data_IF_712830552971
#
_entry.id   IF_712830552971
#
_cell.length_a   1.000
_cell.length_b   1.000
_cell.length_c   1.000
_cell.angle_alpha   90.00
_cell.angle_beta   90.00
_cell.angle_gamma   90.00
#
_symmetry.space_group_name_H-M   'P 1'
#
loop_
_entity.id
_entity.type
_entity.pdbx_description
1 polymer ?
#
# COMPACT_ATOMS: atom_id res chain seq x y z
N UNK A 1 -23.98 31.08 1.10
CA UNK A 1 -22.54 31.72 0.15
C UNK A 1 -21.50 30.67 -0.06
N UNK A 2 -21.77 29.81 0.53
CA UNK A 2 -20.80 28.65 0.81
C UNK A 2 -20.43 27.45 -0.10
N UNK A 3 -21.83 26.74 -0.24
CA UNK A 3 -22.13 25.60 -1.28
C UNK A 3 -21.83 25.85 -2.86
N UNK A 4 -22.45 27.15 -3.34
CA UNK A 4 -21.82 27.34 -4.64
C UNK A 4 -20.61 27.78 -4.97
N UNK A 5 -19.90 28.26 -4.17
CA UNK A 5 -18.50 28.66 -4.21
C UNK A 5 -17.45 27.10 -4.13
N UNK A 6 -18.16 26.12 -3.36
CA UNK A 6 -17.52 24.91 -3.51
C UNK A 6 -17.60 24.15 -4.69
N UNK A 7 -19.07 23.83 -4.78
CA UNK A 7 -19.19 23.37 -6.37
C UNK A 7 -18.41 23.96 -7.84
N UNK A 8 -18.81 25.32 -7.63
CA UNK A 8 -17.83 26.18 -8.59
C UNK A 8 -15.98 26.05 -9.04
N UNK A 9 -15.67 25.15 -7.30
CA UNK A 9 -14.30 24.84 -7.24
C UNK A 9 -14.34 23.91 -7.43
N UNK A 10 -15.11 22.69 -7.45
CA UNK A 10 -15.01 21.02 -7.83
C UNK A 10 -14.87 21.41 -9.31
N UNK A 11 -16.26 21.87 -9.85
CA UNK A 11 -16.17 21.90 -11.18
C UNK A 11 -14.41 22.24 -12.03
N UNK A 12 -13.74 23.51 -11.71
CA UNK A 12 -12.15 23.88 -11.52
C UNK A 12 -11.03 22.51 -11.96
N UNK A 13 -11.78 21.97 -10.86
CA UNK A 13 -10.57 21.09 -10.41
C UNK A 13 -10.77 19.26 -10.75
N UNK A 14 -12.59 18.72 -10.83
CA UNK A 14 -12.09 17.80 -11.06
C UNK A 14 -11.59 16.69 -12.44
N UNK A 15 -11.22 15.42 -12.18
CA UNK A 15 -10.69 14.95 -13.04
C UNK A 15 -9.57 15.76 -13.77
N UNK A 16 -9.40 16.96 -12.99
CA UNK A 16 -8.04 17.58 -13.79
C UNK A 16 -6.84 17.36 -13.27
N UNK A 17 -6.54 16.35 -12.45
CA UNK A 17 -5.82 15.77 -11.85
C UNK A 17 -4.92 16.94 -10.53
N UNK A 18 -5.17 18.52 -10.80
CA UNK A 18 -4.93 19.09 -9.54
C UNK A 18 -4.79 18.85 -8.29
N UNK A 19 -5.98 18.19 -8.05
CA UNK A 19 -6.32 17.89 -6.67
C UNK A 19 -5.39 16.32 -6.23
N UNK A 20 -4.72 16.36 -5.44
CA UNK A 20 -3.14 15.72 -4.95
C UNK A 20 -3.84 15.70 -4.01
N UNK A 21 -4.78 14.28 -3.71
CA UNK A 21 -5.85 13.40 -2.57
C UNK A 21 -4.62 12.66 -1.52
N UNK A 22 -3.60 12.23 -1.62
CA UNK A 22 -2.14 11.77 -1.20
C UNK A 22 -2.09 10.30 -1.86
N UNK A 23 -0.94 9.51 -1.29
CA UNK A 23 -0.92 8.14 -1.66
C UNK A 23 -0.77 7.01 -0.64
N UNK A 24 -1.06 5.85 -0.92
CA UNK A 24 -1.09 4.57 0.22
C UNK A 24 -0.08 4.14 0.44
N UNK A 25 0.47 3.74 1.77
CA UNK A 25 1.33 3.02 1.64
C UNK A 25 1.30 1.47 2.73
N UNK A 26 1.29 0.59 2.51
CA UNK A 26 1.43 -0.61 3.38
C UNK A 26 2.55 -0.45 4.08
N UNK A 27 2.43 -0.47 5.47
CA UNK A 27 3.58 -0.42 6.60
C UNK A 27 3.62 -1.63 7.11
N UNK A 28 4.29 -2.56 7.66
CA UNK A 28 4.54 -3.71 8.89
C UNK A 28 5.88 -3.45 9.75
N UNK A 29 5.66 -3.81 10.63
CA UNK A 29 6.67 -3.62 11.65
C UNK A 29 7.11 -5.32 12.03
N UNK A 30 8.45 -5.80 12.03
CA UNK A 30 9.03 -6.99 12.73
C UNK A 30 10.13 -6.94 13.15
N UNK A 31 10.67 -7.12 14.60
CA UNK A 31 11.85 -6.90 15.63
C UNK A 31 11.43 -7.44 16.67
N UNK A 32 10.53 -8.82 17.37
CA UNK A 32 10.53 -9.17 18.56
C UNK A 32 11.65 -9.53 19.02
N UNK A 33 12.37 -10.06 18.77
CA UNK A 33 13.67 -10.33 19.83
C UNK A 33 14.85 -9.74 20.70
N UNK A 34 14.39 -8.61 20.34
CA UNK A 34 14.73 -7.32 20.77
C UNK A 34 13.98 -6.37 21.71
N UNK A 35 12.98 -6.81 21.26
CA UNK A 35 11.23 -5.62 21.66
C UNK A 35 11.56 -4.55 21.38
N UNK A 36 12.32 -4.14 20.33
CA UNK A 36 12.02 -2.61 19.31
C UNK A 36 10.76 -2.28 19.57
N UNK A 37 9.51 -3.01 18.97
CA UNK A 37 8.28 -2.70 18.20
C UNK A 37 7.09 -2.88 19.32
N UNK A 38 7.45 -3.60 20.47
CA UNK A 38 6.02 -4.07 21.55
C UNK A 38 4.81 -4.10 20.55
N UNK A 39 3.56 -3.37 20.93
CA UNK A 39 2.72 -3.56 20.75
C UNK A 39 2.75 -3.84 19.17
N UNK A 40 3.67 -3.09 18.72
CA UNK A 40 3.72 -2.88 16.83
C UNK A 40 4.15 -4.15 16.16
N UNK A 41 4.61 -4.94 16.97
CA UNK A 41 5.07 -6.11 16.52
C UNK A 41 3.99 -7.06 15.52
N UNK A 42 4.20 -7.31 13.85
CA UNK A 42 3.64 -7.90 13.33
C UNK A 42 2.29 -7.19 12.92
N UNK A 43 2.17 -6.32 12.97
CA UNK A 43 1.03 -5.59 12.79
C UNK A 43 1.52 -4.73 11.46
N UNK A 44 -0.12 -4.79 10.85
CA UNK A 44 0.14 -4.36 9.29
C UNK A 44 -0.59 -2.91 9.66
N UNK A 45 -0.38 -1.48 8.53
CA UNK A 45 -0.53 -0.11 8.82
C UNK A 45 -0.90 0.21 7.64
N UNK A 46 -2.21 0.74 6.93
CA UNK A 46 -1.90 1.58 5.89
C UNK A 46 -1.59 2.97 6.05
N UNK A 47 -0.48 3.56 5.59
CA UNK A 47 -0.62 5.06 5.89
C UNK A 47 -0.52 5.82 4.66
N UNK A 48 -1.35 6.79 5.28
CA UNK A 48 -1.70 8.42 3.74
C UNK A 48 -0.81 9.11 4.09
N UNK A 49 0.09 9.19 2.73
CA UNK A 49 0.80 10.42 2.96
C UNK A 49 0.11 11.03 1.70
N UNK A 50 0.80 12.60 2.13
CA UNK A 50 0.42 13.29 1.19
C UNK A 50 0.80 14.18 0.20
N UNK A 51 0.04 14.18 -0.93
CA UNK A 51 0.33 14.74 -2.25
C UNK A 51 1.13 13.56 -3.17
N UNK A 52 2.01 13.24 -3.50
CA UNK A 52 2.73 12.49 -4.58
C UNK A 52 3.99 12.00 -3.82
N UNK A 53 4.19 11.79 -2.41
CA UNK A 53 5.01 11.41 -1.27
C UNK A 53 5.39 9.96 -2.02
N UNK A 54 6.73 9.80 -2.15
CA UNK A 54 6.99 8.71 -2.73
C UNK A 54 7.46 7.58 -1.61
N UNK A 55 7.40 6.23 -2.89
CA UNK A 55 8.18 5.07 -1.33
C UNK A 55 9.24 5.12 -1.10
N UNK A 56 10.77 6.04 -1.93
CA UNK A 56 11.74 6.28 -1.29
C UNK A 56 11.54 7.50 0.05
N UNK A 57 10.76 8.40 -0.24
CA UNK A 57 10.62 9.39 0.60
C UNK A 57 10.08 8.92 1.95
N UNK A 58 8.64 8.24 1.88
CA UNK A 58 7.97 7.42 3.42
C UNK A 58 8.98 6.35 3.75
N UNK A 59 10.01 5.45 2.78
CA UNK A 59 10.95 4.62 3.07
C UNK A 59 12.10 5.72 4.24
N UNK A 60 12.11 6.08 3.76
CA UNK A 60 13.71 6.79 4.14
C UNK A 60 13.26 7.99 5.53
N UNK A 61 12.21 8.25 5.56
CA UNK A 61 11.34 9.07 6.89
C UNK A 61 11.02 8.08 8.11
N UNK A 62 10.64 6.77 7.59
CA UNK A 62 10.78 5.62 9.22
C UNK A 62 11.85 5.13 9.27
N UNK A 63 12.78 5.57 8.24
CA UNK A 63 13.87 4.75 8.59
C UNK A 63 14.84 5.41 9.67
N UNK A 64 14.58 6.85 9.03
CA UNK A 64 15.34 8.15 9.86
C UNK A 64 14.75 8.19 11.32
N UNK A 65 12.81 8.20 11.42
CA UNK A 65 12.62 8.06 12.48
C UNK A 65 12.65 6.81 13.55
N UNK A 66 12.84 5.55 13.47
CA UNK A 66 13.00 4.18 14.15
C UNK A 66 14.79 4.66 14.19
N UNK A 67 16.12 4.86 13.29
CA UNK A 67 17.14 5.04 13.62
C UNK A 67 17.86 5.75 14.75
N UNK A 68 17.21 6.94 14.62
CA UNK A 68 16.93 7.61 15.95
C UNK A 68 16.36 7.15 17.10
N UNK A 69 15.37 6.19 16.90
CA UNK A 69 14.82 5.35 18.75
C UNK A 69 15.83 4.28 18.86
N UNK A 70 16.38 3.54 17.99
CA UNK A 70 17.25 2.18 18.10
C UNK A 70 18.02 1.91 17.76
N UNK A 71 19.03 3.25 17.08
CA UNK A 71 20.37 3.16 16.42
C UNK A 71 20.33 2.67 15.21
N UNK A 72 21.11 3.89 14.08
CA UNK A 72 21.14 3.39 12.43
C UNK A 72 21.69 1.99 12.31
N UNK A 73 22.15 1.42 12.48
CA UNK A 73 23.04 -0.01 12.78
C UNK A 73 21.83 -0.95 12.79
N UNK A 74 20.76 -0.55 13.49
CA UNK A 74 19.72 -1.56 13.97
C UNK A 74 18.19 -2.10 13.93
N UNK A 75 18.16 -0.65 12.17
CA UNK A 75 16.91 -0.67 11.50
C UNK A 75 16.85 -0.96 10.33
N UNK A 76 16.27 -1.77 9.48
CA UNK A 76 16.52 -2.48 8.17
C UNK A 76 15.09 -1.95 7.11
N UNK A 77 14.99 -1.47 6.11
CA UNK A 77 13.28 -1.69 5.19
C UNK A 77 13.67 -3.00 4.48
N UNK A 78 12.64 -3.33 4.72
CA UNK A 78 12.21 -4.38 3.45
C UNK A 78 11.85 -4.03 2.59
N UNK A 79 12.13 -3.94 1.53
CA UNK A 79 11.79 -3.48 -0.12
C UNK A 79 10.89 -5.12 -1.02
N UNK A 80 10.97 -5.83 -0.34
CA UNK A 80 10.57 -7.07 -0.87
C UNK A 80 8.88 -6.77 -0.31
N UNK A 81 7.66 -6.94 -1.36
CA UNK A 81 6.04 -6.66 -0.96
C UNK A 81 5.80 -8.18 -0.82
N UNK A 82 6.60 -9.27 -0.25
CA UNK A 82 5.81 -10.77 -0.09
C UNK A 82 5.41 -10.64 1.18
N UNK A 83 4.67 -11.94 1.70
CA UNK A 83 4.48 -12.26 2.89
C UNK A 83 5.69 -12.20 3.69
N UNK A 84 6.29 -11.58 5.12
CA UNK A 84 7.05 -11.90 5.22
C UNK A 84 7.30 -12.95 6.31
N UNK A 85 8.07 -13.68 6.52
CA UNK A 85 8.15 -14.59 7.60
C UNK A 85 9.20 -14.46 8.61
N UNK A 86 8.56 -14.52 9.81
CA UNK A 86 9.62 -13.40 10.74
C UNK A 86 10.68 -14.30 11.27
N UNK A 87 10.74 -15.73 11.32
CA UNK A 87 11.59 -17.08 11.01
C UNK A 87 12.92 -16.53 10.41
N UNK A 88 12.69 -15.88 9.42
CA UNK A 88 13.52 -15.80 8.46
C UNK A 88 14.38 -14.53 8.23
N UNK A 89 14.32 -13.97 9.61
CA UNK A 89 14.38 -12.18 9.76
C UNK A 89 16.15 -12.47 10.78
N UNK A 90 16.72 -11.53 10.84
CA UNK A 90 18.16 -11.96 11.60
C UNK A 90 17.02 -11.53 13.24
N UNK A 91 17.14 -11.68 14.32
CA UNK A 91 16.44 -11.15 15.53
C UNK A 91 16.75 -9.64 15.65
N UNK A 92 18.39 -9.51 15.60
CA UNK A 92 19.60 -8.80 15.89
C UNK A 92 18.61 -7.21 15.63
N UNK A 93 17.71 -6.99 14.44
CA UNK A 93 17.57 -5.72 13.92
C UNK A 93 16.05 -5.90 13.48
N UNK A 94 15.91 -4.47 13.68
CA UNK A 94 14.41 -3.75 13.35
C UNK A 94 13.98 -3.39 11.88
N UNK A 95 13.26 -4.73 11.29
CA UNK A 95 12.64 -4.51 10.28
C UNK A 95 11.22 -3.58 9.72
N UNK A 96 11.15 -2.95 8.84
CA UNK A 96 10.54 -1.96 8.36
C UNK A 96 9.72 -2.38 6.75
N UNK A 97 8.78 -3.08 6.56
CA UNK A 97 8.53 -3.48 5.71
C UNK A 97 7.57 -2.12 4.52
N UNK A 98 7.94 -1.38 3.70
CA UNK A 98 7.01 -0.64 3.13
C UNK A 98 6.57 -0.84 1.17
N UNK A 99 5.13 -0.95 1.60
CA UNK A 99 4.65 -1.29 -0.34
C UNK A 99 3.71 -0.39 -0.35
N UNK A 100 4.13 0.25 -1.69
CA UNK A 100 2.85 1.14 -2.21
C UNK A 100 2.12 0.08 -2.93
N UNK A 101 0.18 0.90 -2.15
CA UNK A 101 -0.87 0.53 -2.30
C UNK A 101 -1.42 1.28 -3.30
N UNK A 102 -2.45 0.94 -3.56
CA UNK A 102 -3.87 1.94 -4.19
C UNK A 102 -4.98 1.41 -3.65
N UNK A 103 -6.11 2.34 -3.79
CA UNK A 103 -7.42 2.05 -3.23
C UNK A 103 -7.70 0.85 -4.33
N UNK A 104 -8.67 -0.18 -3.62
CA UNK A 104 -9.47 -1.22 -4.43
C UNK A 104 -11.05 -0.91 -4.29
N UNK A 105 -11.35 -0.83 -5.60
CA UNK A 105 -12.90 -1.20 -5.70
C UNK A 105 -13.36 -2.44 -6.86
N UNK A 106 -14.26 -3.01 -6.32
CA UNK A 106 -15.28 -4.05 -7.31
C UNK A 106 -15.48 -3.61 -8.23
N UNK A 107 -16.10 -4.32 -9.32
CA UNK A 107 -16.95 -3.82 -10.90
C UNK A 107 -18.10 -3.18 -10.43
N UNK A 108 -18.76 -3.22 -9.65
CA UNK A 108 -20.11 -2.80 -9.39
C UNK A 108 -19.97 -1.36 -8.13
N UNK A 109 -18.49 -1.07 -7.78
CA UNK A 109 -18.00 0.19 -6.91
C UNK A 109 -17.26 0.83 -7.87
N UNK A 110 -16.85 0.66 -8.80
CA UNK A 110 -16.51 1.29 -10.07
C UNK A 110 -17.20 2.07 -11.21
N UNK A 111 -18.57 1.39 -11.31
CA UNK A 111 -19.82 1.84 -11.74
C UNK A 111 -20.07 3.31 -10.56
N UNK A 112 -20.09 3.72 -9.62
CA UNK A 112 -20.50 4.70 -8.60
C UNK A 112 -19.42 5.22 -8.34
N UNK A 113 -18.31 4.70 -8.58
CA UNK A 113 -17.10 5.97 -8.05
C UNK A 113 -16.42 6.40 -8.99
N UNK A 114 -17.00 7.64 -9.72
CA UNK A 114 -16.67 8.14 -11.57
C UNK A 114 -15.89 8.91 -11.31
N UNK A 115 -15.18 9.85 -9.80
CA UNK A 115 -14.67 10.93 -9.55
C UNK A 115 -12.97 10.95 -8.69
N UNK A 116 -12.25 11.40 -9.37
CA UNK A 116 -11.07 11.28 -8.33
C UNK A 116 -11.29 11.28 -6.83
N UNK A 117 -12.51 12.50 -6.18
CA UNK A 117 -12.75 12.68 -4.91
C UNK A 117 -13.52 11.42 -4.21
N UNK A 118 -14.23 10.91 -5.24
CA UNK A 118 -14.81 9.25 -4.46
C UNK A 118 -14.05 8.62 -4.56
N UNK A 119 -12.69 8.20 -5.50
CA UNK A 119 -11.76 7.07 -5.58
C UNK A 119 -10.98 7.33 -3.92
N UNK A 120 -11.42 7.96 -3.46
CA UNK A 120 -10.31 9.10 -2.58
C UNK A 120 -10.99 9.26 -0.99
N UNK A 121 -12.62 9.11 -1.26
CA UNK A 121 -13.41 9.35 0.44
C UNK A 121 -14.20 8.08 0.64
N UNK A 122 -14.17 7.47 1.65
CA UNK A 122 -14.94 6.82 2.39
C UNK A 122 -14.27 5.43 1.86
N UNK A 123 -12.81 5.25 1.78
CA UNK A 123 -12.55 3.80 1.24
C UNK A 123 -11.56 3.16 2.45
N UNK A 124 -11.65 1.68 2.43
CA UNK A 124 -10.66 1.02 3.35
C UNK A 124 -9.97 -0.02 2.57
N UNK A 125 -10.59 -0.36 1.27
CA UNK A 125 -9.80 -1.37 0.90
C UNK A 125 -8.64 -1.19 -0.28
N UNK A 126 -7.47 -1.52 -0.08
CA UNK A 126 -6.20 -1.22 -0.78
C UNK A 126 -5.63 -2.50 -1.15
N UNK A 127 -5.32 -2.19 -3.01
CA UNK A 127 -4.60 -3.64 -3.21
C UNK A 127 -2.86 -3.10 -3.69
N UNK A 128 -2.14 -4.27 -3.95
CA UNK A 128 -0.72 -4.28 -4.48
C UNK A 128 -0.62 -5.60 -5.12
N UNK A 129 0.61 -5.77 -6.02
CA UNK A 129 0.55 -6.54 -7.07
C UNK A 129 1.93 -7.41 -6.76
N UNK A 130 2.55 -8.35 -6.21
CA UNK A 130 3.62 -9.08 -6.23
C UNK A 130 4.18 -10.44 -7.41
N UNK A 131 5.02 -9.95 -8.24
CA UNK A 131 5.30 -10.69 -9.37
C UNK A 131 6.33 -12.01 -9.01
N UNK A 132 5.46 -13.47 -9.59
CA UNK A 132 6.40 -13.86 -9.21
C UNK A 132 6.45 -15.46 -10.48
N UNK A 133 7.41 -16.35 -10.11
CA UNK A 133 7.25 -17.47 -11.25
C UNK A 133 6.99 -18.63 -10.33
N UNK A 134 6.54 -19.69 -11.13
CA UNK A 134 6.30 -20.80 -11.20
C UNK A 134 7.81 -21.89 -10.52
N UNK A 135 8.65 -21.41 -10.89
CA UNK A 135 9.70 -21.92 -9.99
C UNK A 135 10.33 -20.83 -8.89
N UNK A 136 9.40 -20.06 -8.65
CA UNK A 136 9.70 -19.25 -7.11
C UNK A 136 10.44 -18.13 -7.29
N UNK A 137 11.07 -17.69 -8.41
CA UNK A 137 11.81 -16.46 -8.61
C UNK A 137 10.47 -15.42 -8.97
N UNK A 138 11.14 -14.16 -8.58
CA UNK A 138 10.06 -12.83 -8.73
C UNK A 138 9.50 -12.67 -10.00
N UNK A 139 11.09 -12.36 -11.29
CA UNK A 139 10.80 -12.13 -12.34
C UNK A 139 11.38 -13.28 -13.19
N UNK A 140 10.47 -13.58 -14.60
CA UNK A 140 11.12 -14.54 -15.58
C UNK A 140 10.24 -14.45 -16.75
N UNK A 141 10.24 -15.41 -17.82
CA UNK A 141 9.47 -14.53 -19.02
C UNK A 141 7.96 -14.30 -18.54
N UNK A 142 7.97 -13.96 -20.03
CA UNK A 142 6.19 -13.77 -19.92
C UNK A 142 5.17 -15.04 -20.02
N UNK A 143 5.58 -16.21 -20.71
CA UNK A 143 5.35 -17.36 -20.21
C UNK A 143 5.40 -18.11 -18.55
N UNK A 144 6.41 -17.71 -17.74
CA UNK A 144 6.22 -18.03 -16.51
C UNK A 144 5.80 -17.09 -15.48
N UNK A 145 5.81 -15.81 -15.67
CA UNK A 145 5.23 -14.70 -14.95
C UNK A 145 4.40 -14.81 -14.64
N UNK A 146 3.77 -15.35 -13.20
CA UNK A 146 2.22 -14.76 -12.30
C UNK A 146 2.46 -13.58 -11.57
N UNK A 147 1.42 -13.25 -11.32
CA UNK A 147 0.91 -11.83 -10.43
C UNK A 147 0.39 -12.60 -8.95
N UNK A 148 0.88 -11.71 -7.81
CA UNK A 148 -0.30 -12.17 -6.78
C UNK A 148 -0.66 -10.99 -6.30
N UNK A 149 -2.36 -11.18 -6.43
CA UNK A 149 -2.86 -9.41 -6.02
C UNK A 149 -3.13 -9.81 -4.30
N UNK A 150 -3.21 -8.78 -3.75
CA UNK A 150 -3.13 -9.13 -2.70
C UNK A 150 -4.34 -7.63 -2.25
N UNK A 151 -5.26 -7.94 -1.64
CA UNK A 151 -6.07 -6.98 -0.96
C UNK A 151 -6.34 -6.70 0.48
N UNK A 152 -6.20 -5.40 0.78
CA UNK A 152 -6.30 -5.06 2.32
C UNK A 152 -7.10 -4.56 2.93
N UNK A 153 -7.49 -4.63 3.88
CA UNK A 153 -8.75 -4.08 4.81
C UNK A 153 -8.66 -3.62 5.72
N UNK A 154 -8.89 -2.38 6.37
CA UNK A 154 -8.29 -1.46 6.85
C UNK A 154 -9.82 -1.57 8.46
N UNK A 155 -9.48 -1.13 9.47
CA UNK A 155 -10.15 -0.91 10.69
C UNK A 155 -11.23 -0.02 10.06
N UNK A 156 -10.82 1.00 9.75
CA UNK A 156 -11.36 2.13 9.59
C UNK A 156 -11.23 2.45 8.33
N UNK A 157 -12.18 3.68 7.79
CA UNK A 157 -12.16 4.43 6.47
C UNK A 157 -11.63 5.34 6.62
N UNK A 158 -10.86 5.97 5.31
CA UNK A 158 -9.67 7.05 4.80
C UNK A 158 -11.27 8.18 4.22
N UNK A 159 -10.99 9.55 4.55
CA UNK A 159 -9.66 10.25 5.42
C UNK A 159 -10.20 9.93 7.10
N UNK A 160 -9.83 9.47 8.05
CA UNK A 160 -9.71 9.05 9.32
C UNK A 160 -9.56 9.92 10.39
N UNK A 161 -9.28 10.58 11.65
CA UNK A 161 -8.53 11.08 12.58
C UNK A 161 -7.29 10.89 12.76
N UNK A 162 -6.47 9.92 11.96
CA UNK A 162 -5.51 9.06 12.11
C UNK A 162 -4.72 8.86 11.09
N UNK A 163 -3.79 9.11 10.82
CA UNK A 163 -3.12 9.26 9.11
C UNK A 163 -3.14 7.28 9.11
N UNK A 164 -2.90 6.91 10.00
CA UNK A 164 -2.62 5.57 9.76
C UNK A 164 -3.81 4.90 10.07
N UNK A 165 -4.02 3.20 9.72
CA UNK A 165 -5.43 2.32 10.21
C UNK A 165 -4.44 0.82 10.25
N UNK A 166 -4.85 0.47 11.12
CA UNK A 166 -4.30 -0.83 10.66
C UNK A 166 -5.44 -1.55 10.05
N UNK A 167 -4.58 -2.73 9.27
CA UNK A 167 -5.12 -3.60 8.45
C UNK A 167 -5.78 -5.13 9.51
N UNK A 168 -6.90 -5.27 9.29
CA UNK A 168 -7.57 -6.05 10.19
C UNK A 168 -7.53 -7.42 9.30
N UNK A 169 -7.77 -7.22 7.72
CA UNK A 169 -8.09 -8.44 7.14
C UNK A 169 -7.60 -8.35 5.87
N UNK A 170 -6.87 -9.44 5.37
CA UNK A 170 -5.54 -9.35 3.89
C UNK A 170 -7.02 -10.88 2.99
N UNK A 171 -6.65 -10.26 1.66
CA UNK A 171 -7.31 -11.77 0.78
C UNK A 171 -6.20 -11.58 0.19
N UNK A 172 -5.84 -12.43 -0.85
CA UNK A 172 -5.05 -12.89 -2.22
C UNK A 172 -5.07 -13.55 -3.03
N UNK A 173 -4.94 -13.18 -4.66
CA UNK A 173 -5.56 -14.18 -5.26
C UNK A 173 -4.34 -14.12 -6.48
N UNK A 174 -4.09 -15.76 -6.94
CA UNK A 174 -3.20 -15.38 -7.80
C UNK A 174 -3.35 -15.47 -9.19
N UNK A 175 -2.48 -14.76 -10.39
CA UNK A 175 -2.90 -14.59 -11.69
C UNK A 175 -1.93 -15.64 -12.36
N UNK A 176 -1.85 -16.86 -13.23
CA UNK A 176 -1.15 -17.65 -13.91
C UNK A 176 -0.70 -16.35 -15.57
N UNK A 177 0.29 -16.85 -15.97
CA UNK A 177 1.06 -16.17 -16.78
C UNK A 177 -0.31 -15.65 -18.16
N UNK A 178 -1.42 -16.48 -18.65
CA UNK A 178 -2.03 -15.65 -19.31
C UNK A 178 -2.81 -14.87 -18.89
N UNK A 179 -3.27 -15.05 -17.71
CA UNK A 179 -4.20 -13.96 -16.83
C UNK A 179 -3.33 -12.57 -16.71
N UNK A 180 -1.62 -12.75 -16.22
CA UNK A 180 -1.14 -11.23 -16.25
C UNK A 180 -1.27 -10.89 -18.02
N UNK A 181 -1.38 -11.74 -18.72
CA UNK A 181 -0.89 -11.07 -20.00
C UNK A 181 -2.36 -10.46 -20.68
N UNK A 182 -3.35 -10.90 -20.06
CA UNK A 182 -4.76 -10.04 -20.31
C UNK A 182 -5.32 -8.93 -19.35
N UNK A 183 -4.19 -9.29 -17.87
CA UNK A 183 -4.94 -8.11 -17.54
C UNK A 183 -3.97 -6.80 -17.92
N UNK A 184 -2.64 -6.94 -18.09
CA UNK A 184 -1.77 -6.04 -18.48
C UNK A 184 -2.53 -5.38 -19.85
N UNK A 185 -3.06 -6.19 -20.78
CA UNK A 185 -3.07 -5.90 -21.84
C UNK A 185 -4.51 -4.51 -21.34
N UNK A 186 -5.69 -4.92 -20.94
CA UNK A 186 -6.93 -4.53 -20.74
C UNK A 186 -6.88 -3.42 -20.05
N UNK A 187 -5.48 -2.47 -19.50
CA UNK A 187 -5.05 -1.74 -18.35
C UNK A 187 -4.69 -1.07 -20.04
N UNK A 188 -3.98 -1.62 -20.91
CA UNK A 188 -2.73 -0.63 -21.91
C UNK A 188 -3.97 0.36 -22.87
N UNK A 189 -5.41 -0.69 -23.21
CA UNK A 189 -6.31 -0.54 -24.10
C UNK A 189 -6.82 0.98 -24.01
#
# INVERSE_FOLDING_TARGET
YDIHRSYLKVAEVVNSEKRLFGRYYRVAFYGQAVGFFEDEEGKEYIYKEPKLTGLSEISQRLLKLYADKFGADNVKIIQDSNKVNPKDLDPKYAYIQVTYVTPFFEEKEIEDRKTDFEMHHNINRFVFETPFTLSGKKHGGVAEQCKRRTILTTSHLFPYVKKRIQVISQSSTELNPIEVAIDEMSKKV
#
